data_IF_408661388068
#
_entry.id   IF_408661388068
#
_cell.length_a   1.000
_cell.length_b   1.000
_cell.length_c   1.000
_cell.angle_alpha   90.00
_cell.angle_beta   90.00
_cell.angle_gamma   90.00
#
_symmetry.space_group_name_H-M   'P 1'
#
loop_
_entity.id
_entity.type
_entity.pdbx_description
1 polymer ?
#
# COMPACT_ATOMS: atom_id res chain seq x y z
N UNK A 1 -9.61 -6.66 25.30
CA UNK A 1 -10.25 -5.22 24.74
C UNK A 1 -11.10 -5.31 24.29
N UNK A 2 -11.81 -3.87 24.08
CA UNK A 2 -13.27 -3.62 23.41
C UNK A 2 -12.62 -3.55 22.38
N UNK A 3 -13.56 -4.14 21.18
CA UNK A 3 -13.79 -3.95 19.71
C UNK A 3 -14.21 -2.59 19.36
N UNK A 4 -12.97 -2.54 18.54
CA UNK A 4 -13.33 -1.14 17.90
C UNK A 4 -13.59 -0.96 16.35
N UNK A 5 -14.62 -0.32 16.00
CA UNK A 5 -14.91 0.05 14.90
C UNK A 5 -14.20 0.99 14.24
N UNK A 6 -13.49 0.84 12.69
CA UNK A 6 -12.74 1.51 12.71
C UNK A 6 -12.94 1.92 10.99
N UNK A 7 -12.87 2.89 10.76
CA UNK A 7 -12.87 3.08 8.80
C UNK A 7 -11.40 3.21 8.71
N UNK A 8 -11.01 3.41 7.32
CA UNK A 8 -9.63 3.83 6.53
C UNK A 8 -10.17 3.94 5.51
N UNK A 9 -9.79 5.19 4.90
CA UNK A 9 -10.17 5.77 3.47
C UNK A 9 -9.03 6.14 2.63
N UNK A 10 -8.47 5.23 1.69
CA UNK A 10 -7.62 5.37 0.82
C UNK A 10 -7.33 6.44 -0.15
N UNK A 11 -7.29 6.81 -0.48
CA UNK A 11 -7.20 8.73 -1.63
C UNK A 11 -5.61 7.76 -2.60
N UNK A 12 -6.05 6.25 -3.38
CA UNK A 12 -5.31 6.36 -4.33
C UNK A 12 -5.32 6.79 -5.80
N UNK A 13 -4.13 6.83 -6.57
CA UNK A 13 -4.08 7.21 -8.10
C UNK A 13 -5.30 6.98 -9.19
N UNK A 14 -5.43 5.70 -8.78
CA UNK A 14 -6.99 5.26 -9.76
C UNK A 14 -8.42 5.11 -8.74
N UNK A 15 -7.94 4.77 -7.62
CA UNK A 15 -9.46 4.89 -6.86
C UNK A 15 -9.23 5.21 -5.42
N UNK A 16 -10.31 6.02 -5.10
CA UNK A 16 -11.00 5.99 -3.29
C UNK A 16 -11.01 4.60 -2.66
N UNK A 17 -10.85 4.31 -1.31
CA UNK A 17 -11.04 2.95 -1.02
C UNK A 17 -11.51 3.09 0.36
N UNK A 18 -12.45 2.67 0.63
CA UNK A 18 -12.81 2.84 2.14
C UNK A 18 -13.17 1.58 2.47
N UNK A 19 -12.54 1.23 3.45
CA UNK A 19 -12.49 -0.05 4.18
C UNK A 19 -12.99 0.32 5.87
N UNK A 20 -14.30 -0.33 6.18
CA UNK A 20 -14.51 -0.26 7.54
C UNK A 20 -14.21 -2.07 7.79
N UNK A 21 -13.91 -2.25 8.85
CA UNK A 21 -13.33 -2.93 10.00
C UNK A 21 -13.66 -2.99 11.18
N UNK A 22 -13.92 -3.90 12.31
CA UNK A 22 -13.59 -4.34 13.52
C UNK A 22 -11.97 -5.07 14.06
N UNK A 23 -11.28 -4.51 14.81
CA UNK A 23 -10.48 -4.45 14.84
C UNK A 23 -10.51 -4.56 16.75
N UNK A 24 -9.46 -5.29 16.93
CA UNK A 24 -9.09 -5.15 18.79
C UNK A 24 -7.46 -5.16 18.42
N UNK A 25 -6.83 -5.43 19.31
CA UNK A 25 -5.08 -5.62 19.16
C UNK A 25 -4.82 -6.98 19.09
N UNK A 26 -3.61 -7.76 18.04
CA UNK A 26 -3.31 -8.98 18.61
C UNK A 26 -4.39 -9.68 17.59
N UNK A 27 -5.77 -9.23 16.84
CA UNK A 27 -6.51 -10.03 16.17
C UNK A 27 -5.86 -9.49 14.97
N UNK A 28 -6.54 -10.50 13.59
CA UNK A 28 -6.76 -9.97 12.03
C UNK A 28 -7.74 -8.63 11.90
N UNK A 29 -7.75 -7.44 11.55
CA UNK A 29 -8.74 -6.87 10.77
C UNK A 29 -9.72 -7.35 10.58
N UNK A 30 -10.82 -7.54 10.92
CA UNK A 30 -11.50 -8.26 9.94
C UNK A 30 -12.86 -7.58 9.36
N UNK A 31 -12.75 -7.42 7.70
CA UNK A 31 -13.52 -6.66 6.78
C UNK A 31 -14.94 -6.62 7.71
N UNK A 32 -15.71 -5.40 7.38
CA UNK A 32 -17.02 -5.36 7.72
C UNK A 32 -17.97 -4.58 6.32
N UNK A 33 -17.24 -3.84 5.84
CA UNK A 33 -17.53 -3.03 4.55
C UNK A 33 -16.31 -2.87 3.83
N UNK A 34 -16.29 -2.65 2.74
CA UNK A 34 -15.57 -2.25 1.76
C UNK A 34 -15.67 -1.87 0.19
N UNK A 35 -15.87 -0.56 -0.02
CA UNK A 35 -16.14 -0.16 -0.95
C UNK A 35 -15.10 0.63 -1.74
N UNK A 36 -15.41 0.72 -2.98
CA UNK A 36 -14.42 1.36 -3.94
C UNK A 36 -14.84 2.10 -5.01
N UNK A 37 -14.44 3.53 -5.35
CA UNK A 37 -14.98 4.16 -6.32
C UNK A 37 -13.50 4.64 -6.96
N UNK A 38 -14.08 4.71 -8.34
CA UNK A 38 -12.61 4.41 -9.34
C UNK A 38 -13.15 6.09 -9.73
N UNK A 39 -11.71 7.34 -9.26
CA UNK A 39 -11.43 8.65 -9.73
C UNK A 39 -10.84 8.77 -10.80
N UNK A 40 -9.37 8.00 -11.17
CA UNK A 40 -8.18 8.04 -11.59
C UNK A 40 -7.67 9.82 -11.76
N UNK A 41 -7.40 9.93 -10.67
CA UNK A 41 -7.18 11.20 -10.10
C UNK A 41 -5.48 11.95 -10.86
N UNK A 42 -4.75 10.78 -11.13
CA UNK A 42 -4.16 10.46 -11.74
C UNK A 42 -3.93 11.34 -13.47
N UNK A 43 -4.67 10.92 -13.82
CA UNK A 43 -5.40 11.56 -15.23
C UNK A 43 -6.26 12.76 -15.33
N UNK A 44 -6.78 13.32 -13.53
CA UNK A 44 -7.07 14.97 -13.23
C UNK A 44 -5.88 16.01 -13.19
N UNK A 45 -4.41 15.54 -13.37
CA UNK A 45 -3.57 16.76 -13.24
C UNK A 45 -3.85 17.12 -14.44
N UNK A 46 -3.46 18.31 -14.61
CA UNK A 46 -3.16 19.73 -15.74
C UNK A 46 -1.48 18.87 -16.21
N UNK A 47 -1.43 19.83 -17.49
CA UNK A 47 -0.14 19.93 -17.58
C UNK A 47 0.89 20.89 -16.72
N UNK A 48 0.61 21.95 -15.89
CA UNK A 48 1.08 22.87 -14.66
C UNK A 48 0.94 21.92 -13.47
N UNK A 49 1.02 20.50 -13.33
CA UNK A 49 0.82 19.52 -11.90
C UNK A 49 -0.32 19.36 -11.29
N UNK A 50 -1.19 20.62 -11.51
CA UNK A 50 -2.58 21.16 -10.53
C UNK A 50 -3.29 19.59 -10.91
N UNK A 51 -3.65 19.38 -9.63
CA UNK A 51 -5.14 18.74 -9.91
C UNK A 51 -6.63 19.74 -10.35
N UNK A 52 -7.29 19.12 -11.63
CA UNK A 52 -7.98 20.29 -12.16
C UNK A 52 -9.21 20.39 -11.10
N UNK A 53 -9.73 21.46 -11.10
CA UNK A 53 -11.28 21.90 -10.33
C UNK A 53 -12.44 20.46 -10.40
N UNK A 54 -12.70 19.68 -11.52
CA UNK A 54 -13.54 18.98 -11.83
C UNK A 54 -12.88 17.66 -11.13
N UNK A 55 -11.59 17.16 -10.76
CA UNK A 55 -11.16 16.38 -9.87
C UNK A 55 -11.25 16.30 -8.72
N UNK A 56 -10.99 17.64 -8.55
CA UNK A 56 -11.26 18.20 -6.87
C UNK A 56 -12.73 18.36 -6.87
N UNK A 57 -13.37 18.18 -7.20
CA UNK A 57 -14.86 18.65 -7.12
C UNK A 57 -15.29 17.32 -7.20
N UNK A 58 -14.45 16.12 -7.67
CA UNK A 58 -15.23 14.44 -7.63
C UNK A 58 -14.84 13.95 -6.29
N UNK A 59 -13.09 14.64 -5.74
CA UNK A 59 -12.44 13.83 -4.63
C UNK A 59 -13.21 14.35 -3.39
N UNK A 60 -13.60 15.74 -3.58
CA UNK A 60 -14.33 15.89 -2.26
C UNK A 60 -15.80 15.32 -1.99
N UNK A 61 -16.70 15.45 -3.06
CA UNK A 61 -18.27 14.17 -3.37
C UNK A 61 -17.61 12.81 -2.65
N UNK A 62 -16.82 12.44 -2.84
CA UNK A 62 -16.30 11.13 -2.70
C UNK A 62 -15.80 10.72 -1.23
N UNK A 63 -14.97 11.66 -1.09
CA UNK A 63 -14.65 11.96 0.75
C UNK A 63 -15.77 11.85 1.22
N UNK A 64 -17.03 13.22 0.96
CA UNK A 64 -18.03 13.24 1.76
C UNK A 64 -18.87 12.03 1.96
N UNK A 65 -19.26 10.90 0.65
CA UNK A 65 -19.94 10.26 0.90
C UNK A 65 -18.84 8.71 1.66
N UNK A 66 -18.20 8.31 1.35
CA UNK A 66 -17.32 7.65 2.37
C UNK A 66 -17.32 8.18 4.04
N UNK A 67 -17.25 9.35 4.21
CA UNK A 67 -17.60 9.64 5.92
C UNK A 67 -18.49 9.77 6.19
N UNK A 68 -19.94 10.10 5.24
CA UNK A 68 -21.28 9.68 5.25
C UNK A 68 -21.70 8.17 6.09
N UNK A 69 -20.95 7.07 5.32
CA UNK A 69 -20.73 6.04 5.11
C UNK A 69 -20.51 5.32 6.10
N UNK A 70 -19.51 5.82 6.75
CA UNK A 70 -18.71 5.35 7.71
C UNK A 70 -19.13 5.58 9.11
N UNK A 71 -20.00 7.10 8.80
CA UNK A 71 -20.75 7.07 10.46
C UNK A 71 -21.90 6.13 10.43
N UNK A 72 -22.17 5.96 9.47
CA UNK A 72 -23.79 5.19 9.35
C UNK A 72 -23.73 3.80 9.93
N UNK A 73 -22.16 3.41 9.51
CA UNK A 73 -21.81 1.65 10.05
C UNK A 73 -21.24 2.15 11.31
N UNK A 74 -20.96 3.61 12.30
CA UNK A 74 -20.64 3.52 13.52
C UNK A 74 -19.43 3.01 13.62
N UNK A 75 -18.57 3.74 12.60
CA UNK A 75 -17.20 4.14 12.96
C UNK A 75 -16.37 5.03 14.09
N UNK A 76 -15.99 4.66 15.14
CA UNK A 76 -15.46 5.48 16.26
C UNK A 76 -14.42 6.25 15.72
N UNK A 77 -13.63 6.14 14.68
CA UNK A 77 -12.74 6.37 13.72
C UNK A 77 -12.26 6.73 12.41
N UNK A 78 -11.76 7.78 11.63
CA UNK A 78 -12.15 7.52 9.94
C UNK A 78 -10.54 7.64 9.98
N UNK A 79 -9.82 6.84 9.46
CA UNK A 79 -8.16 7.15 9.32
C UNK A 79 -8.43 7.44 7.69
N UNK A 80 -8.12 8.65 7.33
CA UNK A 80 -8.11 9.28 5.73
C UNK A 80 -6.79 9.19 5.12
N UNK A 81 -6.46 9.05 4.55
CA UNK A 81 -4.76 9.16 3.36
C UNK A 81 -5.32 9.79 2.43
N UNK A 82 -3.99 10.16 2.06
CA UNK A 82 -3.78 10.27 0.37
C UNK A 82 -2.16 10.01 0.04
N UNK A 83 -2.37 9.03 -1.19
CA UNK A 83 -0.82 8.71 -1.60
C UNK A 83 -0.50 9.55 -2.79
N UNK A 84 0.61 9.13 -3.78
CA UNK A 84 1.32 9.52 -5.05
C UNK A 84 0.47 10.49 -5.48
N UNK A 85 -0.70 10.71 -6.25
CA UNK A 85 -1.44 11.12 -7.33
C UNK A 85 -1.99 12.61 -6.53
N UNK A 86 -1.79 12.38 -5.22
CA UNK A 86 -3.09 13.82 -4.27
C UNK A 86 -1.33 14.32 -3.99
N UNK A 87 -0.45 13.66 -3.17
CA UNK A 87 0.83 14.23 -2.94
C UNK A 87 1.86 15.26 -3.82
N UNK A 88 1.74 14.84 -5.37
CA UNK A 88 2.61 15.14 -6.28
C UNK A 88 1.65 16.52 -7.20
N UNK A 89 0.75 16.66 -6.71
CA UNK A 89 -0.89 17.80 -7.44
C UNK A 89 0.59 18.86 -6.60
N UNK A 90 0.54 20.13 -8.04
CA UNK A 90 0.98 21.35 -7.51
C UNK A 90 0.53 22.28 -6.46
N UNK A 91 -0.84 22.14 -6.65
CA UNK A 91 -1.97 22.59 -5.81
C UNK A 91 -2.35 21.66 -4.24
N UNK A 92 -1.81 20.95 -3.96
CA UNK A 92 -2.08 20.13 -2.65
C UNK A 92 -2.46 20.29 -1.27
N UNK A 93 -2.50 21.44 -0.61
CA UNK A 93 -2.38 22.36 -0.02
C UNK A 93 -4.13 22.88 -0.06
N UNK A 94 -4.02 23.38 -1.20
CA UNK A 94 -5.62 23.56 -1.39
C UNK A 94 -6.75 23.07 -1.49
N UNK A 95 -5.92 21.80 -2.01
CA UNK A 95 -6.98 20.46 -2.05
C UNK A 95 -7.27 19.84 -0.85
N UNK A 96 -6.53 19.67 0.02
CA UNK A 96 -6.46 19.53 1.48
C UNK A 96 -7.54 20.40 2.33
N UNK A 97 -7.11 21.64 2.14
CA UNK A 97 -7.98 22.79 2.65
C UNK A 97 -9.55 22.86 2.13
N UNK A 98 -9.77 22.68 1.20
CA UNK A 98 -10.95 22.04 0.76
C UNK A 98 -11.75 21.02 1.17
N UNK A 99 -11.23 19.87 0.98
CA UNK A 99 -11.75 18.78 1.65
C UNK A 99 -11.63 18.92 3.38
N UNK A 100 -10.97 19.29 3.77
CA UNK A 100 -11.03 19.68 5.22
C UNK A 100 -12.68 20.26 5.53
N UNK A 101 -12.43 21.42 4.59
CA UNK A 101 -13.53 22.48 4.99
C UNK A 101 -15.07 22.12 4.91
N UNK A 102 -15.11 21.46 3.41
CA UNK A 102 -16.51 21.16 2.96
C UNK A 102 -17.00 19.74 3.24
N UNK A 103 -15.63 18.55 3.59
CA UNK A 103 -16.06 17.25 4.56
C UNK A 103 -16.00 16.86 6.27
N UNK A 104 -15.39 18.32 6.72
CA UNK A 104 -14.80 17.82 7.84
C UNK A 104 -13.60 16.50 8.18
N UNK A 105 -13.20 16.22 6.99
CA UNK A 105 -12.55 14.64 6.84
C UNK A 105 -11.15 15.62 6.72
N UNK A 106 -10.34 15.42 8.18
CA UNK A 106 -8.39 15.67 7.68
C UNK A 106 -7.64 14.38 7.22
N UNK A 107 -7.42 14.95 5.98
CA UNK A 107 -6.62 14.10 4.88
C UNK A 107 -5.20 13.88 5.31
N UNK A 108 -4.54 13.03 5.90
CA UNK A 108 -3.23 12.92 5.48
C UNK A 108 -2.07 12.68 4.61
N UNK A 109 -1.52 12.96 3.78
CA UNK A 109 -0.70 12.99 3.10
C UNK A 109 0.61 11.89 3.27
N UNK A 110 0.64 10.79 2.81
CA UNK A 110 1.72 9.44 3.49
C UNK A 110 2.86 10.40 2.19
N UNK A 111 3.73 10.58 3.24
CA UNK A 111 5.33 10.36 2.28
C UNK A 111 5.68 8.74 1.57
N UNK A 112 6.40 8.76 0.48
CA UNK A 112 6.80 7.53 -0.37
C UNK A 112 7.21 6.55 0.76
N UNK A 113 8.04 6.85 1.71
CA UNK A 113 8.53 6.45 2.72
C UNK A 113 8.09 5.89 4.16
N UNK A 114 6.58 6.98 4.10
CA UNK A 114 5.81 6.20 4.93
C UNK A 114 4.48 4.83 4.44
N UNK A 115 4.07 5.06 3.09
CA UNK A 115 3.62 4.24 2.31
C UNK A 115 4.30 2.91 2.57
N UNK A 116 6.17 2.85 2.58
CA UNK A 116 6.93 1.82 2.45
C UNK A 116 6.72 0.97 3.79
N UNK A 117 7.21 1.83 5.22
CA UNK A 117 6.89 1.27 6.48
C UNK A 117 5.76 0.84 6.57
N UNK A 118 4.27 1.18 6.53
CA UNK A 118 3.68 0.65 7.25
C UNK A 118 2.76 -0.13 6.26
N UNK A 119 3.20 -0.41 5.08
CA UNK A 119 2.93 -1.75 4.14
C UNK A 119 3.77 -2.74 4.19
N UNK A 120 5.47 -2.41 4.84
CA UNK A 120 5.68 -3.35 5.21
C UNK A 120 5.76 -3.96 7.10
N UNK A 121 5.04 -3.16 7.72
CA UNK A 121 4.62 -3.33 8.84
C UNK A 121 3.37 -4.85 8.41
N UNK A 122 2.62 -4.05 7.85
CA UNK A 122 1.76 -5.05 7.61
C UNK A 122 1.72 -6.84 7.47
N UNK A 123 2.87 -6.03 6.18
CA UNK A 123 3.59 -7.80 5.70
C UNK A 123 4.17 -8.38 7.05
N UNK A 124 5.00 -7.93 8.00
CA UNK A 124 5.36 -7.98 8.98
C UNK A 124 4.62 -8.76 9.99
N UNK A 125 3.47 -8.35 10.35
CA UNK A 125 2.14 -9.10 11.04
C UNK A 125 1.85 -10.09 10.76
N UNK A 126 1.54 -10.36 9.53
CA UNK A 126 0.79 -11.22 8.48
C UNK A 126 2.10 -12.60 8.87
N UNK A 127 3.33 -12.10 8.12
CA UNK A 127 3.98 -13.46 8.08
C UNK A 127 4.78 -13.67 9.81
N UNK A 128 4.59 -12.90 10.53
CA UNK A 128 5.31 -12.79 12.19
C UNK A 128 7.10 -13.06 11.79
N UNK A 129 7.86 -13.30 13.18
CA UNK A 129 9.00 -12.89 13.47
C UNK A 129 9.72 -14.04 12.66
N UNK A 130 9.24 -15.19 12.71
CA UNK A 130 9.44 -16.72 12.08
C UNK A 130 9.88 -16.51 10.67
N UNK A 131 9.67 -15.62 10.03
CA UNK A 131 9.81 -15.09 8.27
C UNK A 131 11.21 -14.58 8.52
N UNK A 132 12.20 -14.27 9.50
CA UNK A 132 13.23 -13.82 9.38
C UNK A 132 13.46 -12.73 9.09
N UNK A 133 14.45 -12.17 8.08
CA UNK A 133 14.44 -10.76 7.31
C UNK A 133 13.47 -10.78 6.03
N UNK A 134 12.03 -9.72 5.95
CA UNK A 134 11.59 -9.53 4.95
C UNK A 134 11.80 -8.69 3.96
N UNK A 135 11.47 -8.60 2.61
CA UNK A 135 11.65 -7.87 1.51
C UNK A 135 10.76 -7.73 1.21
N UNK A 136 9.96 -6.24 1.18
CA UNK A 136 8.80 -6.13 0.91
C UNK A 136 8.93 -5.72 -0.37
N UNK A 137 8.32 -5.93 -1.24
CA UNK A 137 7.69 -4.97 -3.06
C UNK A 137 6.36 -4.42 -3.16
N UNK A 138 5.91 -2.87 -3.15
CA UNK A 138 4.88 -3.17 -3.56
C UNK A 138 4.87 -1.69 -4.77
N UNK A 139 3.82 -2.09 -5.60
CA UNK A 139 3.49 -1.62 -7.55
C UNK A 139 2.33 -0.55 -7.23
N UNK A 140 2.49 0.68 -6.69
CA UNK A 140 1.06 1.09 -7.28
C UNK A 140 0.82 1.49 -8.69
N UNK A 141 -0.26 3.04 -8.51
CA UNK A 141 -0.29 3.61 -9.63
C UNK A 141 0.66 4.53 -9.99
N UNK A 142 1.59 5.52 -8.77
CA UNK A 142 2.23 6.41 -9.16
C UNK A 142 3.72 5.86 -8.51
N UNK A 143 3.68 5.37 -7.35
CA UNK A 143 5.34 4.56 -7.25
C UNK A 143 5.36 3.06 -6.85
N UNK A 144 6.51 2.78 -6.82
CA UNK A 144 7.07 1.34 -6.47
C UNK A 144 7.62 1.72 -5.09
N UNK A 145 7.56 0.89 -4.04
CA UNK A 145 7.88 1.08 -3.08
C UNK A 145 8.71 -0.74 -2.64
N UNK A 146 9.45 -0.37 -1.70
CA UNK A 146 10.51 -1.32 -1.50
C UNK A 146 10.61 -1.22 0.20
N UNK A 147 10.97 -2.13 0.93
CA UNK A 147 11.21 -1.91 2.13
C UNK A 147 11.66 -3.00 2.77
N UNK A 148 12.58 -3.28 3.69
CA UNK A 148 13.63 -4.33 3.96
C UNK A 148 14.08 -3.82 5.64
N UNK A 149 13.91 -5.44 6.39
CA UNK A 149 14.09 -5.25 7.63
C UNK A 149 13.79 -6.99 8.35
N UNK A 150 14.02 -6.87 9.87
CA UNK A 150 14.09 -7.99 10.68
C UNK A 150 12.84 -7.87 11.65
N UNK A 151 12.69 -6.38 12.09
CA UNK A 151 11.45 -6.06 13.13
C UNK A 151 10.57 -5.40 12.50
N UNK A 152 9.62 -4.75 13.40
CA UNK A 152 8.20 -3.89 12.74
C UNK A 152 8.48 -2.81 11.98
N UNK A 153 9.44 -2.17 12.22
CA UNK A 153 10.28 -0.85 11.55
C UNK A 153 11.51 -1.48 10.53
N UNK A 154 11.55 -1.13 9.50
CA UNK A 154 12.27 -1.96 8.69
C UNK A 154 13.57 -0.72 8.62
N UNK A 155 14.21 -1.57 8.17
CA UNK A 155 16.14 -1.08 8.16
C UNK A 155 16.25 -0.31 7.33
N UNK A 156 15.34 -0.77 5.93
CA UNK A 156 15.38 0.15 4.74
C UNK A 156 14.39 0.21 3.92
N UNK A 157 13.53 1.71 3.95
CA UNK A 157 12.53 2.22 3.25
C UNK A 157 12.85 3.23 2.10
N UNK A 158 12.18 2.62 1.16
CA UNK A 158 12.02 3.38 -0.16
C UNK A 158 11.00 3.60 -1.14
N UNK A 159 10.73 4.58 -1.66
CA UNK A 159 9.59 5.02 -2.63
C UNK A 159 10.03 5.58 -3.62
N UNK A 160 9.89 4.75 -4.98
CA UNK A 160 10.38 5.23 -6.47
C UNK A 160 9.26 5.34 -7.37
N UNK A 161 9.24 6.63 -8.04
CA UNK A 161 8.07 7.44 -8.55
C UNK A 161 8.35 5.87 -10.21
N UNK A 162 8.30 4.97 -9.71
CA UNK A 162 8.01 3.53 -10.54
C UNK A 162 6.88 2.86 -10.83
N UNK A 163 5.70 3.49 -10.54
CA UNK A 163 3.96 3.49 -10.39
C UNK A 163 3.81 2.69 -11.78
N UNK A 164 2.97 1.72 -11.77
CA UNK A 164 2.79 1.17 -13.13
C UNK A 164 1.96 2.02 -13.79
N UNK A 165 0.65 2.94 -13.21
CA UNK A 165 0.00 4.19 -14.15
C UNK A 165 0.89 4.98 -14.29
N UNK A 166 2.41 5.40 -13.61
CA UNK A 166 2.91 7.10 -14.12
C UNK A 166 3.60 5.94 -15.05
N UNK A 167 3.92 4.90 -15.04
CA UNK A 167 5.37 4.47 -16.88
C UNK A 167 4.27 4.37 -17.71
N UNK A 168 2.97 3.85 -17.52
CA UNK A 168 1.96 3.88 -18.57
C UNK A 168 2.15 5.43 -19.31
N UNK A 169 1.50 5.69 -18.64
CA UNK A 169 0.70 8.11 -19.25
C UNK A 169 2.12 8.11 -19.39
N UNK A 170 3.59 8.35 -18.88
CA UNK A 170 4.69 8.85 -19.30
C UNK A 170 5.59 8.16 -20.19
N UNK A 171 5.46 6.88 -20.55
CA UNK A 171 6.75 6.08 -21.48
C UNK A 171 5.96 5.06 -22.44
N UNK A 172 4.50 4.31 -22.10
CA UNK A 172 4.17 3.30 -22.95
C UNK A 172 3.12 4.18 -24.11
N UNK A 173 2.09 4.77 -23.35
CA UNK A 173 0.82 5.37 -23.78
C UNK A 173 0.06 4.41 -23.86
N UNK A 174 -1.06 4.92 -24.60
CA UNK A 174 -2.52 4.07 -24.25
C UNK A 174 -2.61 3.02 -26.02
N UNK A 175 -2.05 1.58 -25.46
CA UNK A 175 -2.21 0.65 -26.47
C UNK A 175 -1.16 -0.81 -26.68
N UNK A 176 -1.11 -1.39 -27.39
CA UNK A 176 0.03 -2.55 -27.20
C UNK A 176 1.17 -1.57 -27.64
N UNK A 177 2.27 -1.62 -26.80
CA UNK A 177 3.67 -0.74 -26.85
C UNK A 177 4.49 -1.32 -28.13
N UNK A 178 5.05 -0.48 -28.44
CA UNK A 178 6.04 -1.13 -29.81
C UNK A 178 7.37 -1.58 -28.93
N UNK A 179 8.18 -2.49 -29.75
CA UNK A 179 9.35 -3.40 -28.97
C UNK A 179 10.41 -2.37 -28.57
N UNK A 180 10.78 -0.46 -29.42
CA UNK A 180 11.25 -0.02 -28.87
C UNK A 180 11.08 0.81 -27.68
N UNK A 181 9.67 0.89 -27.42
CA UNK A 181 9.49 1.40 -26.23
C UNK A 181 9.51 0.40 -24.75
N UNK A 182 9.58 -0.70 -25.30
CA UNK A 182 9.27 -2.23 -24.29
C UNK A 182 10.79 -1.44 -23.50
N UNK A 183 12.21 -1.84 -24.93
CA UNK A 183 13.07 -1.61 -24.49
C UNK A 183 14.00 0.04 -24.17
N UNK A 184 13.11 0.66 -24.22
CA UNK A 184 13.27 2.15 -23.63
C UNK A 184 13.02 2.02 -22.10
N UNK A 185 11.87 1.53 -22.10
CA UNK A 185 11.38 1.67 -20.83
C UNK A 185 12.29 0.48 -19.84
N UNK A 186 12.71 -0.54 -20.26
CA UNK A 186 13.68 -1.25 -19.69
C UNK A 186 14.98 -1.04 -19.22
N UNK A 187 15.75 -0.10 -20.41
CA UNK A 187 16.77 0.70 -20.01
C UNK A 187 16.69 1.63 -18.54
N UNK A 188 15.64 2.68 -18.65
CA UNK A 188 15.30 3.56 -17.58
C UNK A 188 15.19 2.76 -16.61
N UNK A 189 14.56 1.92 -16.33
CA UNK A 189 13.92 0.96 -15.16
C UNK A 189 15.43 0.40 -14.52
N UNK A 190 16.18 0.12 -15.33
CA UNK A 190 17.76 -0.63 -14.89
C UNK A 190 18.21 0.71 -14.42
N UNK A 191 18.83 2.02 -15.15
CA UNK A 191 18.94 3.37 -14.06
C UNK A 191 18.51 3.44 -13.04
N UNK A 192 17.26 3.94 -13.37
CA UNK A 192 16.08 4.12 -11.79
C UNK A 192 16.66 3.27 -10.72
N UNK A 193 16.79 2.17 -11.06
CA UNK A 193 16.65 0.92 -10.03
C UNK A 193 18.35 0.44 -9.25
N UNK A 194 19.26 0.99 -10.08
CA UNK A 194 20.58 0.59 -9.64
C UNK A 194 20.93 1.13 -7.92
N UNK A 195 20.73 2.01 -7.81
CA UNK A 195 21.14 2.50 -6.57
C UNK A 195 20.39 2.26 -5.25
N UNK A 196 19.27 2.47 -5.25
CA UNK A 196 18.13 2.06 -4.39
C UNK A 196 18.32 0.30 -4.28
N UNK A 197 18.81 -0.91 -5.10
CA UNK A 197 19.00 -2.14 -5.34
C UNK A 197 20.75 -2.16 -4.82
N UNK A 198 21.35 -1.12 -4.60
CA UNK A 198 22.50 -1.60 -3.94
C UNK A 198 22.41 -0.92 -2.42
N UNK A 199 21.45 0.08 -2.19
CA UNK A 199 20.92 0.32 -0.36
C UNK A 199 20.31 -1.03 0.04
N UNK A 200 19.30 -1.19 -0.69
CA UNK A 200 18.68 -2.81 -0.11
C UNK A 200 19.44 -3.99 -0.13
N UNK A 201 20.20 -4.29 -0.53
CA UNK A 201 21.45 -5.31 -0.43
C UNK A 201 22.60 -5.33 0.17
N UNK A 202 22.57 -3.51 0.80
CA UNK A 202 23.42 -3.80 2.14
C UNK A 202 22.51 -3.57 3.03
N UNK A 203 21.61 -3.66 3.38
CA UNK A 203 20.29 -4.25 4.30
C UNK A 203 21.21 -5.61 5.31
N UNK A 204 21.05 -6.19 3.57
CA UNK A 204 21.36 -7.66 3.90
C UNK A 204 20.25 -8.59 3.41
N UNK A 205 20.70 -10.19 2.98
CA UNK A 205 20.46 -11.02 2.40
C UNK A 205 18.27 -11.56 3.01
N UNK A 206 17.46 -11.26 2.04
CA UNK A 206 16.23 -11.68 2.62
C UNK A 206 15.90 -13.10 2.68
N UNK A 207 15.18 -13.56 3.99
CA UNK A 207 15.18 -14.77 4.40
C UNK A 207 13.77 -14.89 3.25
N UNK A 208 12.57 -14.27 3.15
CA UNK A 208 11.71 -14.40 2.24
C UNK A 208 11.36 -12.77 1.75
N UNK A 209 10.90 -12.89 0.32
CA UNK A 209 10.99 -12.10 -0.40
C UNK A 209 9.15 -12.22 -0.56
N UNK A 210 7.99 -10.80 -0.65
CA UNK A 210 7.19 -10.92 -0.15
C UNK A 210 6.57 -9.64 -1.06
N UNK A 211 5.45 -9.65 -1.91
CA UNK A 211 5.15 -8.53 -2.40
C UNK A 211 3.02 -8.40 -2.07
N UNK A 212 3.14 -7.01 -2.32
CA UNK A 212 1.89 -7.06 -2.27
C UNK A 212 0.71 -6.10 -3.32
N UNK A 213 -0.01 -5.39 -3.28
CA UNK A 213 -0.52 -4.78 -4.43
C UNK A 213 -1.71 -5.23 -5.26
N UNK A 214 -2.40 -4.78 -5.91
CA UNK A 214 -3.10 -5.36 -6.79
C UNK A 214 -2.51 -5.61 -8.52
N UNK A 215 -1.18 -4.83 -8.52
CA UNK A 215 -0.58 -4.98 -9.54
C UNK A 215 0.10 -6.37 -9.49
N UNK A 216 0.87 -6.97 -8.34
CA UNK A 216 1.44 -8.66 -8.18
C UNK A 216 0.66 -9.45 -8.17
N UNK A 217 -0.76 -8.93 -7.81
CA UNK A 217 -1.75 -9.96 -7.12
C UNK A 217 -2.64 -10.61 -8.72
N UNK A 218 -2.49 -9.42 -10.16
CA UNK A 218 -3.09 -9.54 -11.33
C UNK A 218 -1.77 -10.33 -12.27
N UNK A 219 -0.92 -10.26 -11.69
CA UNK A 219 0.68 -10.77 -12.35
C UNK A 219 0.55 -12.56 -11.96
N UNK A 220 0.31 -12.58 -10.85
CA UNK A 220 0.47 -13.81 -10.11
C UNK A 220 -0.51 -14.55 -10.59
N UNK A 221 -1.88 -13.84 -10.81
CA UNK A 221 -3.39 -14.90 -11.11
C UNK A 221 -3.05 -14.99 -12.48
N UNK A 222 -2.34 -14.21 -13.50
CA UNK A 222 -1.83 -14.87 -14.92
C UNK A 222 -0.83 -15.95 -15.11
N UNK A 223 -0.37 -16.15 -13.56
CA UNK A 223 0.78 -17.20 -14.09
C UNK A 223 0.03 -18.53 -13.08
N UNK A 224 -1.31 -18.55 -12.96
CA UNK A 224 -2.09 -19.78 -12.82
C UNK A 224 -2.11 -19.85 -11.28
N UNK A 225 -2.14 -18.85 -10.31
CA UNK A 225 -2.26 -19.12 -8.38
C UNK A 225 -3.74 -18.82 -8.72
N UNK A 226 -3.91 -19.37 -7.48
CA UNK A 226 -5.72 -19.33 -7.57
C UNK A 226 -6.44 -17.98 -7.20
N UNK A 227 -6.93 -17.81 -7.30
CA UNK A 227 -8.36 -16.85 -7.15
C UNK A 227 -8.12 -16.22 -5.76
N UNK A 228 -8.02 -14.43 -5.15
CA UNK A 228 -9.00 -14.33 -4.19
C UNK A 228 -10.16 -14.43 -3.46
N UNK A 229 -10.92 -15.13 -4.00
CA UNK A 229 -12.05 -16.27 -3.42
C UNK A 229 -11.19 -17.19 -2.67
N UNK A 230 -10.56 -17.76 -3.05
CA UNK A 230 -10.12 -19.01 -2.30
C UNK A 230 -9.40 -18.81 -1.03
N UNK A 231 -9.56 -17.42 -0.44
CA UNK A 231 -9.22 -17.09 0.99
C UNK A 231 -7.73 -16.34 0.71
N UNK A 232 -7.55 -15.59 1.80
CA UNK A 232 -6.31 -15.04 2.58
C UNK A 232 -4.98 -15.80 2.55
N UNK A 233 -5.60 -16.84 3.13
CA UNK A 233 -4.55 -17.83 3.87
C UNK A 233 -4.14 -18.98 2.85
N UNK A 234 -4.45 -19.06 1.64
CA UNK A 234 -4.05 -20.00 0.08
C UNK A 234 -2.79 -19.08 -0.13
N UNK A 235 -0.96 -19.71 -0.10
CA UNK A 235 -0.25 -19.11 -0.48
C UNK A 235 -0.32 -19.24 -1.84
N UNK A 236 0.23 -18.12 -2.28
CA UNK A 236 0.16 -17.64 -3.49
C UNK A 236 1.93 -17.14 -4.09
N UNK A 237 2.30 -17.59 -5.34
CA UNK A 237 3.35 -16.77 -5.72
C UNK A 237 3.75 -16.07 -7.10
N UNK A 238 4.94 -15.52 -7.32
CA UNK A 238 5.06 -15.23 -8.50
C UNK A 238 6.27 -15.51 -9.25
N UNK A 239 7.06 -16.72 -9.92
CA UNK A 239 8.36 -16.76 -10.29
C UNK A 239 8.07 -15.68 -10.77
N UNK A 240 9.85 -15.29 -11.24
CA UNK A 240 10.63 -14.30 -12.44
C UNK A 240 10.45 -15.09 -13.41
N UNK A 241 10.78 -16.15 -13.74
CA UNK A 241 10.52 -16.98 -15.02
C UNK A 241 8.89 -16.66 -15.29
N UNK A 242 7.69 -17.39 -14.68
CA UNK A 242 6.83 -16.66 -14.90
C UNK A 242 6.38 -15.51 -15.69
N UNK A 243 6.63 -14.70 -14.37
CA UNK A 243 6.55 -13.23 -15.18
C UNK A 243 6.97 -12.75 -16.30
N UNK A 244 8.26 -13.49 -16.59
CA UNK A 244 8.90 -12.64 -18.00
C UNK A 244 7.40 -13.67 -19.33
N UNK A 245 7.11 -15.20 -19.08
CA UNK A 245 6.36 -14.89 -20.08
C UNK A 245 5.00 -14.66 -20.43
N UNK A 246 5.07 -13.79 -19.37
CA UNK A 246 3.41 -13.22 -18.98
C UNK A 246 4.26 -11.81 -19.80
N UNK A 247 5.20 -11.26 -19.47
CA UNK A 247 5.09 -10.03 -20.20
C UNK A 247 5.63 -10.53 -21.86
N UNK A 248 5.96 -11.99 -22.23
CA UNK A 248 5.75 -11.84 -23.68
C UNK A 248 4.30 -12.15 -24.35
N UNK A 249 3.51 -12.47 -23.21
CA UNK A 249 2.36 -12.18 -23.75
C UNK A 249 1.28 -11.05 -23.99
N UNK A 250 1.18 -10.55 -22.70
CA UNK A 250 0.14 -9.30 -21.93
C UNK A 250 0.80 -7.88 -23.10
N UNK A 251 2.35 -7.77 -23.21
CA UNK A 251 2.64 -7.17 -24.17
C UNK A 251 2.17 -6.70 -26.07
N UNK A 252 1.57 -7.71 -26.33
CA UNK A 252 1.44 -8.14 -27.62
C UNK A 252 -0.21 -7.45 -27.79
N UNK A 253 -1.01 -7.54 -26.66
CA UNK A 253 -2.51 -7.74 -26.38
C UNK A 253 -3.09 -6.07 -26.03
N UNK A 254 -4.31 -6.12 -26.89
CA UNK A 254 -4.42 -4.65 -26.65
C UNK A 254 -5.19 -4.63 -25.12
N UNK A 255 -5.61 -3.12 -24.68
CA UNK A 255 -6.16 -2.72 -23.41
C UNK A 255 -7.21 -3.78 -23.38
N UNK A 256 -8.29 -3.29 -24.43
CA UNK A 256 -9.60 -4.45 -23.84
C UNK A 256 -9.26 -5.74 -24.18
N UNK A 257 -8.83 -6.37 -24.93
CA UNK A 257 -8.48 -7.79 -24.51
C UNK A 257 -7.64 -8.00 -23.23
N UNK A 258 -6.75 -7.47 -22.81
CA UNK A 258 -6.29 -7.26 -20.98
C UNK A 258 -7.23 -7.47 -20.16
N UNK A 259 -8.04 -6.55 -20.50
CA UNK A 259 -9.47 -6.26 -19.29
C UNK A 259 -10.22 -7.93 -18.95
N UNK A 260 -10.15 -8.29 -20.32
CA UNK A 260 -10.71 -9.83 -20.61
C UNK A 260 -9.79 -10.90 -19.51
N UNK A 261 -8.84 -10.81 -18.78
CA UNK A 261 -7.96 -11.46 -18.55
C UNK A 261 -8.64 -11.89 -17.05
N UNK A 262 -8.50 -13.21 -16.53
CA UNK A 262 -8.56 -13.69 -15.04
C UNK A 262 -8.11 -12.67 -14.31
N UNK A 263 -8.21 -12.16 -13.31
CA UNK A 263 -7.82 -11.28 -11.94
C UNK A 263 -7.12 -10.06 -12.73
N UNK A 264 -7.39 -9.54 -13.96
CA UNK A 264 -7.37 -8.08 -14.18
C UNK A 264 -8.56 -7.79 -14.49
N UNK A 265 -8.49 -6.03 -13.71
CA UNK A 265 -9.26 -5.08 -13.33
C UNK A 265 -9.69 -4.00 -14.79
N UNK A 266 -10.46 -3.84 -15.59
CA UNK A 266 -10.57 -3.28 -16.71
C UNK A 266 -10.09 -1.76 -16.30
N UNK A 267 -10.22 -1.24 -15.30
CA UNK A 267 -9.68 0.27 -14.66
C UNK A 267 -7.90 0.32 -14.75
N UNK A 268 -7.60 -1.28 -14.72
CA UNK A 268 -5.86 -1.01 -14.21
C UNK A 268 -5.49 -1.88 -15.71
N UNK A 269 -6.25 -2.43 -16.64
CA UNK A 269 -5.76 -3.30 -17.71
C UNK A 269 -4.49 -2.34 -18.69
N UNK A 270 -4.83 -1.00 -18.78
CA UNK A 270 -3.76 -0.62 -19.65
C UNK A 270 -2.50 -0.19 -18.91
N UNK A 271 -2.68 -0.21 -17.55
CA UNK A 271 -0.86 -0.31 -16.25
C UNK A 271 -0.54 -1.97 -16.60
N UNK A 272 -1.15 -2.29 -16.86
CA UNK A 272 -0.80 -4.13 -16.88
C UNK A 272 0.83 -4.13 -17.21
N UNK A 273 0.86 -3.84 -18.48
CA UNK A 273 2.28 -3.76 -19.06
C UNK A 273 3.67 -3.44 -18.40
N UNK A 274 2.99 -1.96 -17.96
CA UNK A 274 4.11 -1.27 -16.90
C UNK A 274 4.22 -1.60 -15.80
N UNK A 275 3.06 -2.09 -14.84
CA UNK A 275 3.26 -2.91 -13.67
C UNK A 275 4.26 -3.89 -13.47
N UNK A 276 4.36 -5.18 -14.65
CA UNK A 276 4.85 -6.24 -15.34
C UNK A 276 6.49 -5.65 -15.42
N UNK A 277 6.51 -4.61 -16.05
CA UNK A 277 8.22 -4.32 -16.71
C UNK A 277 8.91 -3.77 -14.70
N UNK A 278 8.13 -3.40 -14.34
CA UNK A 278 8.63 -2.34 -13.05
C UNK A 278 9.17 -4.02 -12.46
N UNK A 279 7.84 -4.88 -12.28
CA UNK A 279 8.07 -5.83 -11.54
C UNK A 279 9.36 -7.21 -11.80
N UNK A 280 9.63 -7.11 -12.79
CA UNK A 280 10.52 -7.80 -14.16
C UNK A 280 12.17 -6.95 -13.46
N UNK A 281 12.24 -5.95 -13.85
CA UNK A 281 13.06 -4.98 -13.63
C UNK A 281 13.43 -5.28 -11.81
N UNK A 282 12.60 -4.84 -11.43
CA UNK A 282 12.94 -5.07 -9.46
C UNK A 282 13.25 -6.28 -9.13
N UNK A 283 12.61 -7.50 -9.51
CA UNK A 283 13.18 -8.48 -9.38
C UNK A 283 14.56 -9.07 -10.02
N UNK A 284 14.51 -8.72 -10.71
CA UNK A 284 15.97 -8.59 -11.58
C UNK A 284 17.43 -7.91 -10.83
N UNK A 285 17.01 -6.72 -10.46
CA UNK A 285 17.79 -5.73 -9.65
C UNK A 285 18.21 -6.31 -8.41
N UNK A 286 17.23 -6.59 -7.27
CA UNK A 286 17.37 -7.43 -6.18
C UNK A 286 17.63 -8.88 -6.64
N UNK A 287 17.63 -9.46 -7.50
CA UNK A 287 18.04 -11.19 -8.00
C UNK A 287 17.19 -11.75 -7.15
N UNK A 288 15.74 -11.29 -7.16
CA UNK A 288 14.69 -12.38 -6.57
C UNK A 288 14.44 -13.70 -7.49
N UNK A 289 14.28 -14.71 -7.69
CA UNK A 289 13.51 -15.29 -8.28
C UNK A 289 12.00 -15.96 -8.13
N UNK A 290 11.46 -15.68 -6.79
CA UNK A 290 10.20 -15.51 -6.37
C UNK A 290 10.02 -15.15 -5.31
N UNK A 291 8.29 -14.38 -5.71
CA UNK A 291 8.11 -13.37 -4.11
C UNK A 291 6.28 -14.04 -4.18
N UNK A 292 6.21 -13.78 -2.64
CA UNK A 292 5.19 -14.92 -2.09
C UNK A 292 4.31 -13.56 -1.95
N UNK A 293 2.87 -13.65 -2.67
CA UNK A 293 2.24 -12.66 -2.36
C UNK A 293 0.88 -12.57 -1.19
N UNK A 294 1.92 -11.38 -0.31
CA UNK A 294 0.65 -10.77 0.46
C UNK A 294 -0.35 -10.23 0.62
N UNK A 295 -1.86 -10.86 1.05
CA UNK A 295 -2.61 -10.25 1.14
C UNK A 295 -2.65 -9.07 1.76
N UNK A 296 -2.45 -8.67 2.86
CA UNK A 296 -2.01 -7.27 3.40
C UNK A 296 -1.23 -6.19 2.76
N UNK A 297 -1.58 -5.56 2.78
CA UNK A 297 -0.73 -3.90 2.55
C UNK A 297 -1.13 -3.37 3.51
N UNK A 298 -0.88 -1.30 2.72
CA UNK A 298 -0.77 -0.16 3.33
C UNK A 298 -2.00 0.11 4.27
N UNK A 299 -3.11 -0.11 4.03
CA UNK A 299 -4.57 0.07 4.72
C UNK A 299 -4.27 -1.04 6.03
N UNK A 300 -3.63 -2.00 6.13
CA UNK A 300 -4.05 -3.34 6.91
C UNK A 300 -2.35 -2.79 7.77
N UNK A 301 -1.49 -1.74 7.98
CA UNK A 301 -0.51 -1.04 8.23
C UNK A 301 -0.82 0.12 8.98
N UNK A 302 -1.84 0.71 8.04
CA UNK A 302 -2.33 2.33 9.17
C UNK A 302 -3.32 1.12 10.19
N UNK A 303 -3.85 0.44 9.88
CA UNK A 303 -5.07 0.33 11.16
C UNK A 303 -3.83 -0.74 12.27
N UNK A 304 -3.05 -1.19 11.78
CA UNK A 304 -2.42 -1.94 12.46
C UNK A 304 -1.41 -0.94 13.55
N UNK A 305 -0.86 0.15 12.91
CA UNK A 305 -0.93 1.29 13.79
C UNK A 305 -1.36 2.51 14.62
N UNK A 306 -2.82 2.42 14.12
CA UNK A 306 -3.40 2.75 14.78
C UNK A 306 -3.89 2.10 16.29
N UNK A 307 -4.11 0.98 16.10
CA UNK A 307 -4.28 -0.14 17.31
C UNK A 307 -3.06 -0.26 18.37
N UNK A 308 -2.55 0.69 18.24
CA UNK A 308 -1.01 0.63 18.60
C UNK A 308 -0.74 1.75 19.40
N UNK A 309 -1.16 2.43 18.70
CA UNK A 309 -1.51 3.92 19.25
C UNK A 309 -2.66 4.00 20.46
N UNK A 310 -3.49 3.25 20.14
CA UNK A 310 -4.84 3.44 21.25
C UNK A 310 -4.55 2.65 22.47
N UNK A 311 -3.85 1.75 22.01
CA UNK A 311 -3.21 0.67 23.30
C UNK A 311 -2.30 1.49 23.97
N UNK A 312 -1.64 1.92 23.53
CA UNK A 312 -0.67 2.88 23.79
C UNK A 312 -1.29 4.39 25.10
N UNK A 313 -2.38 4.95 24.69
CA UNK A 313 -3.19 5.84 25.44
C UNK A 313 -3.61 5.39 26.60
N UNK A 314 -4.66 4.12 26.25
CA UNK A 314 -5.36 3.23 27.48
C UNK A 314 -3.98 2.95 28.80
N UNK A 315 -3.20 2.33 27.85
CA UNK A 315 -1.88 1.69 29.00
C UNK A 315 -1.55 3.17 30.32
N UNK A 316 -1.57 4.68 29.53
CA UNK A 316 -1.02 5.47 29.85
C UNK A 316 -2.06 6.20 30.69
N UNK A 317 -3.11 6.09 30.41
CA UNK A 317 -4.28 6.14 31.26
C UNK A 317 -4.45 5.55 32.37
N UNK A 318 -4.44 4.10 32.18
CA UNK A 318 -4.27 3.04 33.16
C UNK A 318 -3.11 3.82 34.40
N UNK A 319 -1.77 3.82 34.01
CA UNK A 319 -0.86 4.06 34.37
C UNK A 319 -0.69 5.66 35.51
N UNK A 320 -1.99 6.41 35.05
CA UNK A 320 -2.44 7.96 35.88
C UNK A 320 -3.14 7.48 37.27
N UNK A 321 -3.56 6.28 36.57
CA UNK A 321 -4.85 5.66 37.52
C UNK A 321 -4.57 5.29 39.19
N UNK A 322 -3.19 4.64 38.70
CA UNK A 322 -2.50 3.94 39.76
C UNK A 322 -2.33 5.23 41.23
N UNK A 323 -2.80 4.31 42.23
CA UNK A 323 -2.25 4.87 43.66
C UNK A 323 -0.58 5.42 43.73
N UNK A 324 0.01 6.21 44.10
CA UNK A 324 1.23 5.57 44.06
C UNK A 324 1.44 4.57 45.11
N UNK A 325 2.54 3.83 44.64
CA UNK A 325 2.92 2.71 45.56
C UNK A 325 2.92 2.83 46.83
N UNK A 326 2.28 2.79 47.79
CA UNK A 326 2.75 3.43 49.34
C UNK A 326 4.81 2.81 49.26
N UNK A 327 5.06 3.48 49.61
CA UNK A 327 6.14 3.03 50.33
C UNK A 327 6.24 2.69 51.79
N UNK A 328 6.27 1.35 51.55
CA UNK A 328 6.18 0.12 52.71
C UNK A 328 7.29 0.31 53.81
N UNK A 329 7.55 1.39 54.60
CA UNK A 329 8.83 1.02 55.25
C UNK A 329 8.60 0.17 56.53
N UNK A 330 9.01 -0.94 56.02
CA UNK A 330 9.27 -1.90 57.13
C UNK A 330 10.25 -2.10 58.50
N UNK A 331 9.55 -1.49 59.44
CA UNK A 331 10.10 -0.87 60.61
C UNK A 331 10.56 -2.41 60.92
N UNK A 332 12.34 -2.03 61.18
CA UNK A 332 13.19 -3.21 61.83
C UNK A 332 13.19 -2.80 63.68
N UNK A 333 11.93 -4.08 64.30
CA UNK A 333 11.98 -3.89 65.47
C UNK A 333 12.89 -4.58 65.42
N UNK A 334 14.46 -4.22 66.23
CA UNK A 334 15.43 -4.96 66.80
C UNK A 334 14.65 -5.66 68.57
N UNK A 335 14.91 -6.61 68.46
CA UNK A 335 14.77 -7.36 69.90
C UNK A 335 15.95 -7.66 70.52
N UNK A 336 15.76 -7.73 71.66
CA UNK A 336 17.10 -8.23 72.20
C UNK A 336 17.48 -9.52 72.94
#
# INVERSE_FOLDING_TARGET
>A
MPLVRLGVLDVGSNTIHLLVVDAHRGAHPTPKNSEKTVLRLAEQIDSRGKLTRAGADRLVRTIADAAATAAAMGCEDLMAFATSAVREASNVDAVLDRVLAETGVSLEVLSGEQEARLTFLAARRWYGWSAGRLLVLDIGGGSLEVASGVDEEPDVAVSLALGAGRLTRERLGNGPPRRQDLEDVRNYLVEQLAEPARTVAAAGQPDRVVATSKTFRSLARLTGTAPSSAGPRVRRTLSHAGLRQVIAFISRMSTADLAGLEGVSAGRANQLVAGALVADAAMRALSIEEVQICPWALREGVILRRLDWLDGMDRAAQQRRRPPRGTGLTALRGAR
#
